data_IF_281354326453
#
_entry.id   IF_281354326453
#
_cell.length_a   1.000
_cell.length_b   1.000
_cell.length_c   1.000
_cell.angle_alpha   90.00
_cell.angle_beta   90.00
_cell.angle_gamma   90.00
#
_symmetry.space_group_name_H-M   'P 1'
#
loop_
_entity.id
_entity.type
_entity.pdbx_description
1 polymer ?
#
# COMPACT_ATOMS: atom_id res chain seq x y z
N UNK A 1 -18.03 -6.27 9.99
CA UNK A 1 -17.85 -4.50 9.83
C UNK A 1 -16.84 -4.39 8.85
N UNK A 2 -16.57 -2.98 8.12
CA UNK A 2 -16.16 -2.83 7.79
C UNK A 2 -14.82 -2.63 7.81
N UNK A 3 -13.59 -2.77 6.52
CA UNK A 3 -12.18 -2.34 7.37
C UNK A 3 -12.08 -0.96 7.99
N UNK A 4 -11.31 -0.50 8.70
CA UNK A 4 -11.02 0.63 9.66
C UNK A 4 -11.89 0.96 10.13
N UNK A 5 -12.71 0.21 10.38
CA UNK A 5 -13.97 0.68 11.58
C UNK A 5 -14.08 0.52 12.74
N UNK A 6 -13.86 1.17 13.66
CA UNK A 6 -13.33 1.36 15.44
C UNK A 6 -14.52 0.69 15.91
N UNK A 7 -14.51 -0.27 16.61
CA UNK A 7 -15.14 -1.18 17.59
C UNK A 7 -14.91 -1.42 18.99
N UNK A 8 -15.46 -2.20 19.65
CA UNK A 8 -16.02 -2.48 20.54
C UNK A 8 -16.45 -3.67 20.84
N UNK A 9 -15.96 -4.46 21.88
CA UNK A 9 -16.64 -5.58 22.17
C UNK A 9 -16.90 -5.98 23.66
N UNK A 10 -18.03 -6.40 24.23
CA UNK A 10 -18.81 -6.51 26.01
C UNK A 10 -19.46 -7.60 25.45
N UNK A 11 -18.94 -8.49 26.54
CA UNK A 11 -19.19 -10.09 26.81
C UNK A 11 -19.60 -9.85 28.05
N UNK A 12 -21.00 -9.95 28.06
CA UNK A 12 -21.99 -9.91 29.45
C UNK A 12 -22.28 -11.17 30.18
N UNK A 13 -21.88 -12.54 29.30
CA UNK A 13 -21.98 -13.79 29.63
C UNK A 13 -20.82 -14.81 28.62
N UNK A 14 -20.95 -15.83 29.45
CA UNK A 14 -20.21 -16.94 28.87
C UNK A 14 -20.31 -17.35 27.68
N UNK A 15 -19.42 -16.95 26.41
CA UNK A 15 -19.73 -16.95 25.51
C UNK A 15 -18.75 -17.21 24.20
N UNK A 16 -19.22 -18.33 23.04
CA UNK A 16 -17.85 -18.95 22.42
C UNK A 16 -18.03 -18.18 21.08
N UNK A 17 -16.99 -17.51 20.21
CA UNK A 17 -17.70 -16.82 19.19
C UNK A 17 -16.58 -17.39 18.26
N UNK A 18 -16.97 -17.36 17.27
CA UNK A 18 -16.58 -17.70 15.66
C UNK A 18 -16.33 -16.47 14.84
N UNK A 19 -15.02 -16.15 13.94
CA UNK A 19 -15.20 -15.36 13.17
C UNK A 19 -14.22 -15.20 11.85
N UNK A 20 -13.80 -14.47 11.17
CA UNK A 20 -12.59 -14.34 10.37
C UNK A 20 -12.83 -12.83 9.24
N UNK A 21 -11.60 -12.62 8.90
CA UNK A 21 -11.25 -11.34 8.13
C UNK A 21 -11.11 -11.69 6.73
N UNK A 22 -11.62 -10.81 5.64
CA UNK A 22 -11.48 -11.07 4.24
C UNK A 22 -10.99 -9.75 3.53
N UNK A 23 -10.47 -9.74 2.61
CA UNK A 23 -10.24 -8.59 1.46
C UNK A 23 -11.27 -8.15 0.45
N UNK A 24 -12.10 -7.22 0.74
CA UNK A 24 -12.94 -6.92 -0.76
C UNK A 24 -12.28 -5.98 -1.52
N UNK A 25 -12.21 -6.27 -3.10
CA UNK A 25 -12.37 -5.26 -3.92
C UNK A 25 -12.90 -3.91 -4.10
N UNK A 26 -14.23 -3.93 -3.10
CA UNK A 26 -14.87 -2.88 -3.19
C UNK A 26 -14.48 -1.90 -2.33
N UNK A 27 -13.48 -2.03 -1.40
CA UNK A 27 -13.21 -1.35 -0.06
C UNK A 27 -12.07 -1.44 -0.35
N UNK A 28 -10.98 -1.19 -1.00
CA UNK A 28 -9.90 -1.59 -0.99
C UNK A 28 -9.22 -0.39 -0.52
N UNK A 29 -9.86 0.91 -1.12
CA UNK A 29 -8.83 2.05 -0.20
C UNK A 29 -9.07 1.94 1.18
N UNK A 30 -10.32 1.86 1.93
CA UNK A 30 -10.27 1.49 3.42
C UNK A 30 -9.42 0.19 4.19
N UNK A 31 -9.38 -0.57 3.14
CA UNK A 31 -8.54 -1.63 3.56
C UNK A 31 -6.76 -0.80 3.64
N UNK A 32 -6.84 -0.02 2.61
CA UNK A 32 -5.02 0.30 2.87
C UNK A 32 -5.54 1.18 3.74
N UNK A 33 -6.30 1.89 3.97
CA UNK A 33 -5.88 3.24 4.95
C UNK A 33 -5.60 2.54 6.26
N UNK A 34 -6.54 1.55 6.72
CA UNK A 34 -6.44 0.47 7.64
C UNK A 34 -5.29 0.02 8.29
N UNK A 35 -4.73 -0.73 6.77
CA UNK A 35 -3.41 -1.16 6.75
C UNK A 35 -2.19 -0.05 7.48
N UNK A 36 -2.52 1.06 7.17
CA UNK A 36 -1.41 2.21 7.12
C UNK A 36 -1.61 2.46 8.40
N UNK A 37 -3.15 2.83 9.37
CA UNK A 37 -2.77 2.89 10.41
C UNK A 37 -2.91 1.58 11.50
N UNK A 38 -2.78 0.54 11.33
CA UNK A 38 -2.46 -0.55 11.80
C UNK A 38 -0.58 -0.66 11.91
N UNK A 39 0.02 -0.15 10.84
CA UNK A 39 1.07 -0.21 11.06
C UNK A 39 1.65 0.88 11.57
N UNK A 40 1.40 2.29 11.33
CA UNK A 40 1.89 3.55 12.45
C UNK A 40 1.67 3.43 13.57
N UNK A 41 0.07 2.45 14.01
CA UNK A 41 -0.22 2.82 15.53
C UNK A 41 -0.01 1.34 16.37
N UNK A 42 0.60 0.08 15.73
CA UNK A 42 0.55 -0.65 16.33
C UNK A 42 0.13 -1.09 17.55
N UNK A 43 0.89 -0.38 18.48
CA UNK A 43 0.68 -0.74 19.68
C UNK A 43 -0.71 0.31 20.78
N UNK A 44 -1.31 0.96 19.84
CA UNK A 44 -2.27 1.80 20.57
C UNK A 44 -4.00 1.35 20.25
N UNK A 45 -3.73 0.49 18.51
CA UNK A 45 -4.67 -0.42 18.10
C UNK A 45 -4.80 -1.91 18.28
N UNK A 46 -5.86 -2.57 18.34
CA UNK A 46 -5.72 -4.30 18.65
C UNK A 46 -5.61 -5.08 16.91
N UNK A 47 -5.46 -6.01 16.47
CA UNK A 47 -5.25 -6.68 15.59
C UNK A 47 -4.27 -6.18 14.70
N UNK A 48 -3.12 -5.30 14.45
CA UNK A 48 -2.97 -4.75 13.95
C UNK A 48 -1.88 -5.73 13.13
N UNK A 49 -1.12 -6.74 13.24
CA UNK A 49 -0.75 -7.53 12.27
C UNK A 49 -1.14 -9.24 12.05
N UNK A 50 -1.21 -9.33 10.69
CA UNK A 50 -1.92 -10.52 10.29
C UNK A 50 -0.69 -10.84 9.30
N UNK A 51 0.13 -11.83 9.29
CA UNK A 51 1.41 -11.88 8.58
C UNK A 51 0.75 -12.23 6.71
N UNK A 52 -0.31 -13.18 7.30
CA UNK A 52 -0.30 -14.09 6.30
C UNK A 52 -1.08 -13.06 4.97
N UNK A 53 -1.49 -11.43 5.20
CA UNK A 53 -2.11 -10.23 4.77
C UNK A 53 -1.04 -9.69 3.79
N UNK A 54 0.16 -9.98 3.60
CA UNK A 54 1.06 -9.64 2.36
C UNK A 54 1.30 -10.44 1.74
N UNK A 55 0.99 -11.82 1.90
CA UNK A 55 1.16 -12.97 1.12
C UNK A 55 -0.07 -12.99 -0.20
N UNK A 56 -1.55 -13.02 0.89
CA UNK A 56 -3.27 -12.26 0.20
C UNK A 56 -2.69 -11.27 -0.86
N UNK A 57 -2.47 -10.28 -0.40
CA UNK A 57 -2.07 -8.90 -1.56
C UNK A 57 -1.39 -9.39 -2.12
N UNK A 58 -0.24 -10.18 -2.64
CA UNK A 58 0.71 -10.55 -3.43
C UNK A 58 -0.64 -11.56 -4.68
N UNK A 59 -1.09 -12.41 -4.30
CA UNK A 59 -2.28 -13.57 -4.69
C UNK A 59 -3.02 -12.39 -5.42
N UNK A 60 -3.45 -11.19 -4.68
CA UNK A 60 -4.79 -10.38 -5.17
C UNK A 60 -4.12 -9.75 -6.53
N UNK A 61 -2.77 -9.32 -6.23
CA UNK A 61 -2.14 -8.64 -7.66
C UNK A 61 -2.02 -9.34 -8.32
N UNK A 62 -1.27 -11.02 -9.00
CA UNK A 62 -1.36 -11.75 -9.34
C UNK A 62 -3.14 -12.48 -10.10
N UNK A 63 -4.00 -12.02 -9.36
CA UNK A 63 -5.51 -12.36 -9.75
C UNK A 63 -5.61 -11.14 -10.36
N UNK A 64 -5.76 -10.04 -10.37
CA UNK A 64 -6.12 -9.04 -11.10
C UNK A 64 -5.42 -8.81 -12.58
N UNK A 65 -4.10 -8.80 -12.61
CA UNK A 65 -3.02 -8.88 -13.47
C UNK A 65 -3.39 -10.21 -14.77
N UNK A 66 -3.99 -11.23 -13.90
CA UNK A 66 -4.16 -11.98 -15.06
C UNK A 66 -5.47 -12.08 -15.42
N UNK A 67 -6.37 -11.41 -15.03
CA UNK A 67 -7.65 -11.14 -15.75
C UNK A 67 -7.86 -10.18 -16.34
N UNK A 68 -7.15 -8.87 -15.76
CA UNK A 68 -7.38 -7.54 -16.65
C UNK A 68 -6.15 -7.32 -17.98
N UNK A 69 -5.46 -7.49 -17.34
CA UNK A 69 -4.49 -7.49 -18.25
C UNK A 69 -3.92 -8.57 -19.32
N UNK A 70 -4.01 -10.29 -18.64
CA UNK A 70 -3.79 -11.15 -19.52
C UNK A 70 -5.17 -11.64 -20.05
N UNK A 71 -6.59 -10.98 -19.60
CA UNK A 71 -7.69 -11.26 -19.94
C UNK A 71 -8.37 -13.04 -19.84
N UNK A 72 -7.40 -13.27 -18.53
CA UNK A 72 -7.50 -15.13 -18.18
C UNK A 72 -9.15 -15.71 -17.98
N UNK A 73 -9.71 -15.17 -17.53
CA UNK A 73 -10.99 -15.44 -17.11
C UNK A 73 -12.29 -14.78 -17.74
N UNK A 74 -12.98 -15.91 -18.67
CA UNK A 74 -14.78 -15.47 -18.88
C UNK A 74 -15.38 -14.88 -18.14
N UNK A 75 -16.13 -14.02 -18.92
CA UNK A 75 -17.11 -13.55 -17.79
C UNK A 75 -18.24 -13.68 -17.01
N UNK A 76 -18.46 -15.89 -17.52
CA UNK A 76 -19.08 -16.52 -17.23
C UNK A 76 -18.95 -17.46 -16.01
N UNK A 77 -17.10 -17.28 -15.57
CA UNK A 77 -16.63 -17.42 -14.37
C UNK A 77 -16.53 -16.27 -13.11
N UNK A 78 -17.38 -17.41 -11.87
CA UNK A 78 -16.96 -16.59 -10.94
C UNK A 78 -15.74 -16.41 -10.44
N UNK A 79 -14.72 -16.09 -10.92
CA UNK A 79 -13.25 -15.84 -11.00
C UNK A 79 -13.51 -14.57 -11.88
N UNK A 80 -14.07 -14.36 -12.51
CA UNK A 80 -14.11 -12.64 -13.33
C UNK A 80 -15.26 -12.39 -12.33
N UNK A 81 -16.21 -12.21 -11.93
CA UNK A 81 -16.79 -11.42 -10.84
C UNK A 81 -16.50 -11.04 -9.15
N UNK A 82 -15.34 -11.58 -9.39
CA UNK A 82 -14.24 -10.87 -8.27
C UNK A 82 -13.40 -10.22 -9.14
N UNK A 83 -13.20 -9.23 -10.30
CA UNK A 83 -12.32 -8.40 -11.11
C UNK A 83 -12.63 -6.89 -10.44
N UNK A 84 -11.58 -5.96 -10.42
CA UNK A 84 -12.23 -4.41 -10.40
C UNK A 84 -13.02 -4.32 -11.31
N UNK A 85 -13.98 -4.12 -11.60
CA UNK A 85 -14.96 -3.45 -12.61
C UNK A 85 -14.49 -1.71 -12.98
N UNK A 86 -13.88 -1.13 -13.82
CA UNK A 86 -13.99 0.14 -14.21
C UNK A 86 -14.39 0.58 -15.02
N UNK A 87 -15.79 0.80 -14.72
CA UNK A 87 -16.58 1.66 -15.56
C UNK A 87 -16.65 2.71 -14.80
N UNK A 88 -16.26 3.34 -14.16
CA UNK A 88 -16.68 4.92 -13.58
C UNK A 88 -14.80 5.23 -12.76
N UNK A 89 -14.78 6.20 -12.46
CA UNK A 89 -13.81 7.07 -11.83
C UNK A 89 -13.05 6.68 -10.56
N UNK A 90 -14.53 6.53 -9.32
CA UNK A 90 -14.05 5.97 -8.40
C UNK A 90 -13.44 4.41 -8.54
N UNK A 91 -13.72 3.88 -9.14
CA UNK A 91 -13.06 2.21 -9.84
C UNK A 91 -11.61 2.24 -10.00
N UNK A 92 -11.35 3.47 -10.95
CA UNK A 92 -10.33 4.04 -11.38
C UNK A 92 -9.26 4.67 -10.23
N UNK A 93 -10.05 5.25 -9.12
CA UNK A 93 -9.12 5.25 -7.96
C UNK A 93 -8.78 3.82 -6.85
N UNK A 94 -9.62 3.14 -7.19
CA UNK A 94 -9.32 2.19 -6.60
C UNK A 94 -8.40 0.85 -7.00
N UNK A 95 -8.25 0.73 -8.15
CA UNK A 95 -7.26 -0.05 -8.70
C UNK A 95 -6.06 1.30 -8.38
N UNK A 96 -6.11 1.96 -8.56
CA UNK A 96 -4.63 3.00 -8.44
C UNK A 96 -4.28 2.18 -7.27
N UNK A 97 -5.36 2.86 -5.93
CA UNK A 97 -5.08 3.17 -4.38
C UNK A 97 -4.18 1.13 -4.39
N UNK A 98 -4.78 0.18 -4.86
CA UNK A 98 -4.61 -0.95 -4.82
C UNK A 98 -2.90 -1.63 -5.06
N UNK A 99 -3.08 -0.54 -6.78
CA UNK A 99 -1.39 -0.62 -6.99
C UNK A 99 -0.35 0.10 -6.29
N UNK A 100 -0.94 1.10 -5.72
CA UNK A 100 0.14 2.00 -4.78
C UNK A 100 0.30 1.06 -3.13
N UNK A 101 -0.49 0.70 -2.76
CA UNK A 101 -0.66 -0.65 -1.25
C UNK A 101 0.45 -1.64 -1.66
N UNK A 102 0.10 -2.39 -3.22
CA UNK A 102 1.46 -3.10 -3.80
C UNK A 102 2.68 -2.86 -3.65
N UNK A 103 2.61 -1.40 -4.46
CA UNK A 103 4.16 -0.79 -4.56
C UNK A 103 5.00 -0.41 -2.84
N UNK A 104 4.07 -0.30 -1.86
CA UNK A 104 4.49 0.03 -0.85
C UNK A 104 4.39 -1.31 -0.03
N UNK A 105 4.49 -2.73 -0.36
CA UNK A 105 3.77 -3.44 0.39
C UNK A 105 5.14 -4.09 1.66
N UNK A 106 6.60 -3.58 1.05
CA UNK A 106 7.73 -3.74 2.18
C UNK A 106 7.29 -2.76 2.81
N UNK A 107 7.27 -1.13 2.48
CA UNK A 107 7.44 -0.20 3.20
C UNK A 107 6.42 -0.41 4.49
N UNK A 108 5.58 -1.41 4.23
CA UNK A 108 4.14 -1.33 5.21
C UNK A 108 4.10 -2.78 6.06
N UNK A 109 5.33 -3.53 5.26
CA UNK A 109 5.46 -4.75 6.09
C UNK A 109 6.74 -4.76 7.52
N UNK A 110 6.69 -5.24 8.37
CA UNK A 110 6.74 -5.16 9.72
C UNK A 110 8.08 -6.07 10.05
N UNK A 111 8.20 -6.77 9.11
CA UNK A 111 9.81 -7.49 8.98
C UNK A 111 10.83 -6.68 8.08
N UNK A 112 10.55 -5.70 7.58
CA UNK A 112 11.12 -4.84 6.76
C UNK A 112 11.85 -3.87 7.84
N UNK A 113 11.32 -3.58 8.95
CA UNK A 113 12.09 -2.71 10.35
C UNK A 113 12.98 -3.56 11.00
N UNK A 114 13.02 -5.44 10.55
CA UNK A 114 13.66 -5.69 11.86
C UNK A 114 14.80 -6.60 11.13
N UNK A 115 15.73 -6.89 11.99
CA UNK A 115 17.18 -7.70 11.37
C UNK A 115 16.48 -9.29 11.73
N UNK A 116 15.76 -9.78 12.28
CA UNK A 116 14.95 -11.05 12.51
C UNK A 116 13.59 -11.08 13.13
N UNK A 117 13.03 -12.05 13.91
CA UNK A 117 11.69 -11.98 14.11
C UNK A 117 11.78 -11.35 15.53
N UNK A 118 12.92 -10.77 16.40
CA UNK A 118 13.01 -10.38 17.73
C UNK A 118 13.40 -9.33 17.45
N UNK A 119 14.83 -8.77 16.71
CA UNK A 119 15.33 -7.63 16.85
C UNK A 119 15.11 -6.85 16.00
N UNK A 120 14.71 -5.59 16.33
CA UNK A 120 14.61 -4.11 15.47
C UNK A 120 15.70 -3.36 14.90
N UNK A 121 15.56 -3.48 13.53
CA UNK A 121 16.54 -2.93 12.87
C UNK A 121 17.76 -1.40 13.71
N UNK A 122 16.56 -0.83 14.35
CA UNK A 122 17.30 0.62 14.79
C UNK A 122 17.84 -0.04 16.47
N UNK A 123 17.98 -1.09 16.70
CA UNK A 123 18.42 -1.36 17.85
C UNK A 123 20.01 -1.79 18.11
N UNK A 124 20.54 -0.66 17.94
CA UNK A 124 22.03 -0.46 18.01
C UNK A 124 22.74 -1.35 19.23
N UNK A 125 21.72 -1.57 20.09
CA UNK A 125 22.63 -1.80 21.62
C UNK A 125 22.85 -3.65 21.35
N UNK A 126 21.85 -4.17 20.41
CA UNK A 126 21.81 -6.00 19.84
C UNK A 126 22.56 -6.26 18.90
N UNK A 127 23.08 -5.35 17.83
CA UNK A 127 23.51 -5.56 16.14
C UNK A 127 24.85 -5.01 16.91
N UNK A 128 25.80 -5.98 16.05
CA UNK A 128 27.28 -5.54 15.76
C UNK A 128 27.64 -4.37 14.23
N UNK A 129 28.39 -3.81 14.52
CA UNK A 129 28.58 -3.21 13.10
C UNK A 129 28.85 -3.94 12.39
N UNK A 130 29.40 -4.85 11.63
CA UNK A 130 28.94 -5.44 10.67
C UNK A 130 27.59 -5.97 10.58
N UNK A 131 26.59 -6.14 10.99
CA UNK A 131 25.17 -6.39 10.71
C UNK A 131 24.67 -5.01 10.76
N UNK A 132 24.91 -3.56 11.21
CA UNK A 132 24.73 -2.44 11.16
C UNK A 132 24.99 -2.12 9.36
N UNK A 133 26.09 -2.16 8.69
CA UNK A 133 26.59 -2.12 8.05
C UNK A 133 25.36 -3.15 6.50
N UNK A 134 25.28 -4.25 7.03
CA UNK A 134 24.36 -5.14 6.07
C UNK A 134 23.53 -4.70 5.94
N UNK A 135 22.57 -4.17 7.18
CA UNK A 135 20.96 -3.48 7.11
C UNK A 135 21.14 -2.48 6.37
N UNK A 136 22.22 -1.50 6.17
CA UNK A 136 22.31 0.16 5.44
C UNK A 136 22.67 -0.45 3.84
N UNK A 137 23.70 -1.47 3.22
CA UNK A 137 24.54 -1.46 2.24
C UNK A 137 23.29 -2.52 1.23
N UNK A 138 23.09 -3.27 2.10
CA UNK A 138 21.98 -4.38 0.95
C UNK A 138 20.39 -4.59 1.63
N UNK A 139 19.70 -3.60 2.31
CA UNK A 139 18.43 -4.09 2.64
C UNK A 139 18.42 -5.14 3.85
N UNK A 140 19.24 -5.28 4.34
CA UNK A 140 19.52 -6.89 5.12
C UNK A 140 18.35 -6.98 6.51
N UNK A 141 17.24 -7.54 6.61
CA UNK A 141 15.87 -7.43 7.22
C UNK A 141 15.07 -8.90 7.16
N UNK A 142 14.53 -8.77 8.14
CA UNK A 142 13.73 -10.29 8.47
C UNK A 142 12.74 -10.80 7.38
N UNK A 143 12.51 -10.21 6.28
CA UNK A 143 11.64 -10.20 5.22
C UNK A 143 12.13 -11.74 4.62
N UNK A 144 11.87 -12.64 4.60
CA UNK A 144 12.83 -14.02 4.03
C UNK A 144 12.64 -13.92 2.34
N UNK A 145 14.02 -14.69 1.87
CA UNK A 145 13.77 -14.63 0.64
C UNK A 145 12.60 -14.73 -0.81
N UNK A 146 12.59 -15.43 -0.27
CA UNK A 146 10.36 -16.16 -0.85
C UNK A 146 9.68 -15.30 -0.90
N UNK A 147 9.57 -14.36 0.33
CA UNK A 147 8.06 -13.16 0.19
C UNK A 147 9.09 -11.85 -0.44
N UNK A 148 10.44 -11.82 -0.20
CA UNK A 148 11.00 -11.11 -1.00
C UNK A 148 10.55 -10.97 -2.56
N UNK A 149 11.22 -11.78 -3.29
CA UNK A 149 10.89 -12.34 -4.91
C UNK A 149 9.44 -11.94 -5.01
N UNK A 150 8.48 -12.44 -4.40
CA UNK A 150 6.79 -12.22 -4.34
C UNK A 150 6.56 -10.73 -4.28
N UNK A 151 6.95 -9.68 -3.68
CA UNK A 151 7.47 -8.79 -3.42
C UNK A 151 7.20 -7.68 -4.57
N UNK A 152 8.44 -7.85 -5.04
CA UNK A 152 9.28 -7.70 -6.63
C UNK A 152 8.20 -8.22 -7.55
N UNK A 153 7.75 -9.22 -7.84
CA UNK A 153 6.74 -10.01 -8.83
C UNK A 153 5.57 -8.99 -8.52
N UNK A 154 4.82 -9.08 -7.35
CA UNK A 154 3.77 -7.88 -7.23
C UNK A 154 3.84 -6.83 -7.52
N UNK A 155 5.31 -6.05 -7.09
CA UNK A 155 5.42 -4.63 -7.69
C UNK A 155 5.29 -4.56 -9.19
N UNK A 156 6.34 -5.68 -9.80
CA UNK A 156 6.09 -5.50 -11.24
C UNK A 156 4.64 -5.63 -11.87
N UNK A 157 3.81 -6.41 -10.96
CA UNK A 157 1.78 -6.15 -11.69
C UNK A 157 1.49 -5.57 -11.57
N UNK A 158 1.65 -5.23 -10.13
CA UNK A 158 0.97 -2.97 -10.37
C UNK A 158 1.37 -2.41 -10.66
N UNK A 159 3.00 -1.95 -11.54
CA UNK A 159 3.03 -0.86 -12.60
C UNK A 159 2.23 -1.39 -13.81
N UNK A 160 2.44 -3.32 -13.95
CA UNK A 160 1.37 -3.48 -15.58
C UNK A 160 0.18 -3.55 -15.52
N UNK A 161 -0.80 -3.17 -14.26
CA UNK A 161 -1.88 -2.80 -13.88
C UNK A 161 -2.23 -1.55 -14.35
N UNK A 162 -1.48 -0.45 -13.69
CA UNK A 162 -1.58 0.86 -13.71
C UNK A 162 -1.21 1.21 -15.34
N UNK A 163 -0.37 0.35 -16.04
CA UNK A 163 -0.21 1.04 -17.16
C UNK A 163 -1.39 0.17 -18.13
N UNK A 164 -2.12 -0.69 -18.13
CA UNK A 164 -3.14 -1.85 -18.67
C UNK A 164 -4.27 -0.55 -17.96
N UNK A 165 -4.85 -0.02 -16.98
CA UNK A 165 -5.58 0.85 -16.55
C UNK A 165 -5.84 1.68 -17.48
N UNK A 166 -4.69 2.86 -17.77
CA UNK A 166 -4.99 3.89 -18.77
C UNK A 166 -4.67 3.99 -20.14
N UNK A 167 -4.91 2.65 -20.48
CA UNK A 167 -4.88 1.71 -21.82
C UNK A 167 -6.09 1.69 -22.41
N UNK A 168 -6.74 1.45 -21.24
CA UNK A 168 -8.10 0.73 -21.05
C UNK A 168 -8.81 1.50 -20.66
N UNK A 169 -9.13 3.09 -20.20
CA UNK A 169 -10.39 3.49 -19.78
C UNK A 169 -10.17 5.33 -20.24
N UNK A 170 -11.09 5.97 -21.16
CA UNK A 170 -10.59 7.40 -21.16
C UNK A 170 -11.09 8.16 -20.10
N UNK A 171 -10.36 9.08 -19.81
CA UNK A 171 -10.61 9.94 -18.39
C UNK A 171 -10.67 11.53 -19.04
N UNK A 172 -11.93 11.79 -18.54
CA UNK A 172 -12.64 13.30 -19.05
C UNK A 172 -12.58 13.94 -17.75
N UNK A 173 -11.73 15.26 -17.52
CA UNK A 173 -11.38 16.02 -16.74
C UNK A 173 -13.31 16.84 -17.20
N UNK A 174 -13.96 16.78 -16.16
CA UNK A 174 -15.21 17.57 -15.99
C UNK A 174 -15.30 19.29 -16.14
N UNK A 175 -14.06 19.66 -15.99
CA UNK A 175 -13.84 20.95 -15.62
C UNK A 175 -13.73 22.08 -16.95
N UNK A 176 -12.65 20.59 -17.90
CA UNK A 176 -12.16 21.46 -19.39
C UNK A 176 -13.16 20.83 -20.38
N UNK A 177 -13.94 19.67 -20.20
CA UNK A 177 -14.47 18.70 -21.10
C UNK A 177 -13.32 18.48 -21.55
N UNK A 178 -12.41 18.32 -21.59
CA UNK A 178 -11.41 17.34 -22.60
C UNK A 178 -11.16 16.38 -22.21
N UNK A 179 -10.17 15.27 -22.71
CA UNK A 179 -9.46 13.88 -22.44
C UNK A 179 -8.48 14.25 -21.46
N UNK A 180 -8.08 13.97 -20.83
CA UNK A 180 -6.65 13.83 -19.93
C UNK A 180 -5.59 13.15 -20.55
N UNK A 181 -4.78 13.88 -21.47
CA UNK A 181 -3.62 13.26 -22.39
C UNK A 181 -2.70 12.31 -21.64
N UNK A 182 -2.03 12.51 -20.69
CA UNK A 182 -1.54 11.55 -19.73
C UNK A 182 -1.81 11.21 -18.38
N UNK A 183 -2.82 10.44 -18.13
CA UNK A 183 -3.20 10.34 -16.61
C UNK A 183 -2.02 9.25 -16.02
N UNK A 184 -1.17 9.02 -16.16
CA UNK A 184 -0.18 8.27 -16.05
C UNK A 184 0.69 9.81 -15.16
N UNK A 185 1.56 10.59 -15.73
CA UNK A 185 2.07 11.62 -15.16
C UNK A 185 1.11 12.37 -14.41
N UNK A 186 -0.17 13.00 -14.77
CA UNK A 186 -0.95 13.99 -14.46
C UNK A 186 -2.15 13.60 -13.08
N UNK A 187 -1.86 12.10 -13.01
CA UNK A 187 -3.25 11.61 -11.82
C UNK A 187 -2.36 11.16 -11.03
N UNK A 188 -1.81 9.75 -11.16
CA UNK A 188 -1.49 8.49 -10.68
C UNK A 188 0.15 8.98 -10.26
N UNK A 189 0.81 9.59 -10.99
CA UNK A 189 2.28 10.01 -10.46
C UNK A 189 2.23 11.16 -9.29
N UNK A 190 1.54 12.01 -9.35
CA UNK A 190 1.13 13.04 -7.72
C UNK A 190 0.27 12.04 -6.87
N UNK A 191 -0.31 11.15 -7.27
CA UNK A 191 -1.41 10.31 -6.08
C UNK A 191 -0.52 9.54 -5.53
N UNK A 192 0.56 8.55 -6.31
CA UNK A 192 1.56 7.90 -5.17
C UNK A 192 2.87 8.84 -4.55
N UNK A 193 3.03 9.87 -5.27
CA UNK A 193 4.07 10.71 -4.32
C UNK A 193 3.25 11.04 -3.04
N UNK A 194 1.99 11.92 -3.30
CA UNK A 194 1.53 12.35 -1.89
C UNK A 194 1.61 11.08 -1.14
N UNK A 195 0.95 9.90 -1.41
CA UNK A 195 0.99 9.11 -0.56
C UNK A 195 2.20 8.59 0.06
N UNK A 196 3.49 8.95 -0.62
CA UNK A 196 4.72 8.21 0.04
C UNK A 196 4.58 9.61 0.83
N UNK A 197 4.65 10.75 0.62
CA UNK A 197 4.84 11.95 1.83
C UNK A 197 4.08 11.87 2.85
N UNK A 198 2.93 11.58 2.75
CA UNK A 198 1.64 11.42 3.72
C UNK A 198 2.22 10.42 4.68
N UNK A 199 2.80 8.87 4.18
CA UNK A 199 3.61 7.61 5.08
C UNK A 199 4.50 8.24 5.99
N UNK A 200 5.11 9.73 5.95
CA UNK A 200 6.17 10.02 6.35
C UNK A 200 5.47 10.67 7.35
N UNK A 201 4.83 11.70 6.96
CA UNK A 201 4.47 13.09 7.91
C UNK A 201 3.71 12.17 8.90
N UNK A 202 2.66 11.37 8.59
CA UNK A 202 2.13 10.41 9.97
C UNK A 202 2.89 10.09 10.55
N UNK A 203 3.91 8.62 10.00
CA UNK A 203 4.80 8.56 11.41
C UNK A 203 5.99 9.45 11.56
N UNK A 204 5.75 10.92 11.98
CA UNK A 204 6.46 11.47 12.18
C UNK A 204 5.03 12.59 13.60
N UNK A 205 4.27 12.57 12.70
CA UNK A 205 3.23 12.66 14.20
C UNK A 205 2.96 12.21 15.48
N UNK A 206 2.80 10.79 15.01
CA UNK A 206 2.85 9.45 15.70
C UNK A 206 3.88 9.45 16.59
N UNK A 207 5.40 9.60 16.22
CA UNK A 207 6.74 9.73 16.97
C UNK A 207 6.35 11.18 17.72
N UNK A 208 5.97 12.23 17.49
CA UNK A 208 6.15 13.39 18.38
C UNK A 208 4.74 13.46 19.45
N UNK A 209 3.53 12.47 19.57
CA UNK A 209 2.87 11.93 19.74
C UNK A 209 3.31 10.77 21.01
N UNK A 210 4.22 10.43 20.71
CA UNK A 210 4.81 8.87 21.33
C UNK A 210 4.28 7.09 21.20
N UNK A 211 3.44 7.78 20.04
CA UNK A 211 2.54 6.32 19.21
C UNK A 211 3.41 5.72 18.83
N UNK A 212 3.66 4.48 19.07
CA UNK A 212 4.58 2.85 18.86
C UNK A 212 3.91 2.80 17.74
N UNK A 213 4.51 2.63 16.81
CA UNK A 213 4.14 2.18 15.44
C UNK A 213 5.19 0.45 15.51
N UNK A 214 4.88 0.06 14.32
CA UNK A 214 6.15 -1.07 13.82
C UNK A 214 7.21 -0.81 14.43
N UNK A 215 7.77 -2.28 15.16
CA UNK A 215 8.83 -2.40 15.82
C UNK A 215 10.17 -1.62 14.54
N UNK A 216 10.93 -1.05 14.86
CA UNK A 216 12.30 -0.56 13.97
C UNK A 216 11.94 0.58 13.55
N UNK A 217 10.45 1.02 13.22
CA UNK A 217 10.38 1.60 11.72
C UNK A 217 10.62 3.42 12.56
N UNK A 218 11.33 3.86 12.45
CA UNK A 218 11.99 5.03 13.07
C UNK A 218 11.03 6.23 11.43
N UNK A 219 10.58 7.69 11.64
CA UNK A 219 10.61 8.62 10.63
C UNK A 219 11.74 8.21 9.49
N UNK A 220 13.39 8.18 10.14
CA UNK A 220 13.98 7.87 9.04
C UNK A 220 14.68 6.55 8.64
N UNK A 221 13.82 5.76 9.06
CA UNK A 221 13.64 4.10 8.40
C UNK A 221 13.11 3.87 7.52
N UNK A 222 11.52 4.98 7.47
CA UNK A 222 10.45 4.50 6.64
C UNK A 222 10.97 5.31 5.21
N UNK A 223 11.34 6.78 5.58
CA UNK A 223 11.46 7.57 4.53
C UNK A 223 12.90 6.85 3.50
N UNK A 224 14.28 6.17 4.06
CA UNK A 224 14.98 5.24 3.36
C UNK A 224 13.77 4.22 2.78
N UNK A 225 12.91 3.78 2.99
CA UNK A 225 12.37 2.24 2.65
C UNK A 225 11.26 2.56 1.56
N UNK A 226 10.86 3.75 1.56
CA UNK A 226 10.08 4.66 0.41
C UNK A 226 10.94 4.86 -0.08
N UNK A 227 12.17 5.52 -0.57
CA UNK A 227 12.96 6.48 -1.31
C UNK A 227 13.69 4.78 -2.12
N UNK A 228 13.76 3.45 -1.47
CA UNK A 228 14.36 2.16 -1.53
C UNK A 228 13.15 1.87 -2.84
N UNK A 229 11.77 2.02 -2.79
CA UNK A 229 10.61 1.41 -3.54
C UNK A 229 10.90 2.52 -5.32
N UNK A 230 11.81 3.30 -5.09
CA UNK A 230 11.55 4.40 -6.36
C UNK A 230 13.02 4.43 -6.99
N UNK A 231 14.05 4.40 -6.03
CA UNK A 231 15.88 4.29 -6.58
C UNK A 231 15.62 3.98 -8.05
N UNK A 232 16.18 4.74 -8.65
CA UNK A 232 16.50 4.88 -9.96
C UNK A 232 15.39 4.37 -11.14
N UNK A 233 14.15 4.94 -10.75
CA UNK A 233 12.87 5.17 -11.02
C UNK A 233 12.17 6.45 -11.96
N UNK A 234 11.61 6.73 -12.79
CA UNK A 234 10.92 8.34 -13.33
C UNK A 234 10.26 8.52 -11.88
N UNK A 235 9.62 7.59 -10.98
CA UNK A 235 9.26 8.48 -9.58
C UNK A 235 9.89 8.85 -9.01
N UNK A 236 11.22 8.92 -8.93
CA UNK A 236 12.02 9.22 -7.83
C UNK A 236 12.33 10.88 -7.23
N UNK A 237 12.12 11.38 -8.38
CA UNK A 237 12.21 12.78 -8.03
C UNK A 237 10.95 13.40 -7.61
N UNK A 238 9.83 12.94 -8.02
CA UNK A 238 8.23 13.01 -8.02
C UNK A 238 8.32 12.72 -6.71
N UNK A 239 8.22 11.73 -5.56
CA UNK A 239 8.46 11.42 -4.20
C UNK A 239 9.25 12.32 -3.42
N UNK A 240 10.20 12.73 -3.90
CA UNK A 240 11.76 13.22 -2.99
C UNK A 240 11.05 14.90 -3.06
N UNK A 241 10.47 14.97 -3.95
CA UNK A 241 9.84 16.62 -4.05
C UNK A 241 8.14 16.49 -3.44
N UNK A 242 7.58 15.67 -3.09
CA UNK A 242 6.57 15.13 -2.56
C UNK A 242 6.53 14.99 -0.87
N UNK A 243 7.83 14.54 -0.78
CA UNK A 243 7.69 14.36 0.82
C UNK A 243 8.84 15.88 1.38
N UNK A 244 9.35 16.47 0.64
CA UNK A 244 9.84 17.86 0.58
C UNK A 244 8.41 18.95 1.15
N UNK A 245 7.42 18.48 0.41
CA UNK A 245 6.22 19.30 0.31
C UNK A 245 5.36 18.90 1.61
N UNK A 246 5.85 17.91 2.31
CA UNK A 246 5.08 17.47 3.67
C UNK A 246 3.59 17.13 3.20
N UNK A 247 2.95 16.84 2.03
CA UNK A 247 1.51 16.35 2.13
C UNK A 247 1.25 15.03 2.72
N UNK A 248 0.06 15.62 3.41
CA UNK A 248 -0.64 14.75 4.83
C UNK A 248 -1.87 13.96 4.32
N UNK A 249 -2.61 13.62 2.91
CA UNK A 249 -3.33 13.27 2.66
C UNK A 249 -3.31 12.11 2.03
N UNK A 250 -3.66 10.55 2.23
CA UNK A 250 -3.52 9.51 1.62
C UNK A 250 -4.56 9.72 0.20
N UNK A 251 -5.96 10.11 0.65
CA UNK A 251 -6.48 10.11 -0.66
C UNK A 251 -6.72 10.89 -1.91
N UNK A 252 -7.16 10.29 -3.07
CA UNK A 252 -6.75 11.39 -4.22
C UNK A 252 -7.38 12.22 -3.81
N UNK A 253 -6.74 13.47 -4.54
CA UNK A 253 -7.21 14.96 -4.86
C UNK A 253 -9.01 15.04 -5.54
N UNK A 254 -9.46 15.96 -5.23
CA UNK A 254 -10.80 16.20 -6.36
C UNK A 254 -11.29 15.01 -7.43
N UNK A 255 -11.78 13.68 -7.01
CA UNK A 255 -11.95 12.18 -7.37
C UNK A 255 -13.81 13.26 -8.02
N UNK A 256 -14.24 13.58 -7.57
CA UNK A 256 -15.35 14.38 -8.21
C UNK A 256 -15.19 15.12 -10.05
N UNK A 257 -13.66 15.86 -9.88
CA UNK A 257 -13.26 16.60 -11.27
C UNK A 257 -13.51 15.61 -12.37
N UNK A 258 -13.00 14.00 -12.18
CA UNK A 258 -13.18 13.27 -13.31
C UNK A 258 -14.10 12.45 -13.41
N UNK A 259 -14.28 12.12 -14.82
CA UNK A 259 -15.12 10.87 -14.89
C UNK A 259 -14.39 9.94 -16.02
N UNK A 260 -14.46 8.75 -16.10
CA UNK A 260 -13.88 7.47 -16.66
C UNK A 260 -15.08 6.66 -17.29
N UNK A 261 -14.73 6.73 -18.43
CA UNK A 261 -15.59 5.01 -19.64
C UNK A 261 -14.37 4.64 -20.07
N UNK A 262 -14.76 3.60 -20.39
CA UNK A 262 -14.43 2.27 -20.92
C UNK A 262 -14.56 1.67 -22.74
#
# INVERSE_FOLDING_TARGET
>A
MGPDCPHWVYTPFHTICSGGHYTASATIQDTMIGLIHTFMLDSFISNTNHTPTRILLCRLASFYYQGLVKKKYNKHEIAHAHLLDVENFSSVIDLMSFCNLIIFINVLDFKTYMYNKYIAANNVKELSHERLAAIEAFDFNAVVPKDRMRYQHARGQAYALIDWLFKSVNIIDKQTKQPVKDPRTSLWIPYISQQASALLAYRNKAEEAKLKGAPGCTPATLKRQILLCFQDSLLEDFVNDAIELEHEVFTFLEPHRYEATR
#
